data_IF_590438406879
#
_entry.id   IF_590438406879
#
_cell.length_a   1.000
_cell.length_b   1.000
_cell.length_c   1.000
_cell.angle_alpha   90.00
_cell.angle_beta   90.00
_cell.angle_gamma   90.00
#
_symmetry.space_group_name_H-M   'P 1'
#
loop_
_entity.id
_entity.type
_entity.pdbx_description
1 polymer ?
#
# COMPACT_ATOMS: atom_id res chain seq x y z
N UNK A 1 -0.48 -22.61 25.98
CA UNK A 1 -0.77 -22.96 24.53
C UNK A 1 0.41 -22.46 23.41
N UNK A 2 0.95 -22.91 22.63
CA UNK A 2 1.97 -22.17 22.05
C UNK A 2 1.19 -22.24 20.43
N UNK A 3 1.65 -20.77 20.27
CA UNK A 3 0.30 -19.92 19.34
C UNK A 3 1.19 -20.37 17.86
N UNK A 4 2.47 -20.47 18.07
CA UNK A 4 3.16 -21.30 16.58
C UNK A 4 2.35 -21.88 16.15
N UNK A 5 1.81 -23.64 16.66
CA UNK A 5 0.57 -24.14 16.07
C UNK A 5 -0.16 -23.79 15.42
N UNK A 6 -0.64 -22.59 15.00
CA UNK A 6 -1.47 -22.04 14.30
C UNK A 6 -1.30 -21.54 12.71
N UNK A 7 0.04 -21.16 12.89
CA UNK A 7 1.04 -20.86 11.73
C UNK A 7 1.04 -21.96 10.75
N UNK A 8 1.27 -22.78 11.61
CA UNK A 8 1.40 -24.13 10.37
C UNK A 8 0.04 -24.34 9.50
N UNK A 9 -1.36 -23.78 9.64
CA UNK A 9 -2.42 -23.90 8.73
C UNK A 9 -1.86 -23.01 7.94
N UNK A 10 -1.19 -21.88 7.81
CA UNK A 10 -0.91 -21.08 6.53
C UNK A 10 0.30 -21.52 6.12
N UNK A 11 1.29 -21.75 6.68
CA UNK A 11 2.52 -22.41 5.85
C UNK A 11 2.99 -24.13 5.21
N UNK A 12 2.40 -24.93 5.92
CA UNK A 12 2.01 -26.21 5.29
C UNK A 12 1.35 -26.52 4.37
N UNK A 13 1.69 -27.22 3.41
CA UNK A 13 0.93 -27.93 2.46
C UNK A 13 -0.27 -29.25 3.34
N UNK A 14 -0.73 -29.66 2.22
CA UNK A 14 -1.97 -31.14 2.60
C UNK A 14 -1.17 -31.86 3.38
N UNK A 15 0.14 -32.37 2.83
CA UNK A 15 0.93 -33.42 3.28
C UNK A 15 1.39 -33.12 4.66
N UNK A 16 1.96 -32.01 4.35
CA UNK A 16 1.95 -31.44 6.17
C UNK A 16 1.32 -31.42 7.31
N UNK A 17 -0.25 -31.17 6.91
CA UNK A 17 -1.15 -31.11 7.76
C UNK A 17 -1.92 -32.01 8.19
N UNK A 18 -1.87 -33.20 7.20
CA UNK A 18 -2.25 -34.43 7.51
C UNK A 18 -1.17 -35.47 8.15
N UNK A 19 0.23 -34.95 8.06
CA UNK A 19 1.22 -35.64 9.12
C UNK A 19 1.36 -34.95 11.01
N UNK A 20 0.46 -33.70 10.68
CA UNK A 20 0.03 -33.16 11.99
C UNK A 20 -0.98 -33.04 12.62
N UNK A 21 -1.69 -34.06 12.12
CA UNK A 21 -3.45 -33.82 12.17
C UNK A 21 -4.03 -33.87 13.31
N UNK A 22 -3.30 -34.68 14.01
CA UNK A 22 -3.74 -35.24 15.94
C UNK A 22 -3.44 -33.94 16.90
N UNK A 23 -2.36 -33.61 16.16
CA UNK A 23 -2.09 -31.86 17.25
C UNK A 23 -2.72 -30.76 16.96
N UNK A 24 -2.96 -31.24 15.84
CA UNK A 24 -3.55 -29.88 15.12
C UNK A 24 -4.85 -29.96 15.33
N UNK A 25 -5.61 -30.71 15.71
CA UNK A 25 -6.83 -31.01 16.19
C UNK A 25 -7.20 -30.58 17.76
N UNK A 26 -6.14 -31.30 18.46
CA UNK A 26 -6.00 -31.05 19.77
C UNK A 26 -5.92 -29.56 20.40
N UNK A 27 -4.88 -28.83 19.50
CA UNK A 27 -5.33 -27.14 19.32
C UNK A 27 -6.45 -26.86 18.95
N UNK A 28 -7.06 -26.88 17.94
CA UNK A 28 -8.23 -26.70 17.41
C UNK A 28 -9.41 -26.56 18.90
N UNK A 29 -9.39 -28.01 19.34
CA UNK A 29 -10.36 -28.17 20.48
C UNK A 29 -10.14 -27.21 22.15
N UNK A 30 -9.04 -27.38 21.99
CA UNK A 30 -8.13 -26.71 23.18
C UNK A 30 -8.58 -24.99 22.92
N UNK A 31 -8.18 -24.26 21.66
CA UNK A 31 -8.93 -23.02 21.29
C UNK A 31 -10.40 -22.92 21.76
N UNK A 32 -11.08 -24.11 21.08
CA UNK A 32 -12.77 -23.93 21.53
C UNK A 32 -12.83 -23.98 23.16
N UNK A 33 -12.23 -24.96 23.74
CA UNK A 33 -12.79 -24.86 25.35
C UNK A 33 -12.21 -23.69 25.69
N UNK A 34 -10.97 -23.16 25.55
CA UNK A 34 -10.34 -21.60 26.46
C UNK A 34 -11.77 -20.45 25.91
N UNK A 35 -12.01 -20.68 24.74
CA UNK A 35 -13.19 -19.48 24.35
C UNK A 35 -14.45 -19.85 24.74
N UNK A 36 -15.26 -20.99 25.07
CA UNK A 36 -15.89 -21.44 25.77
C UNK A 36 -15.72 -21.00 27.10
N UNK A 37 -14.89 -20.96 28.16
CA UNK A 37 -14.71 -20.92 29.00
C UNK A 37 -14.59 -19.27 29.51
N UNK A 38 -13.99 -18.51 28.53
CA UNK A 38 -14.07 -16.77 28.56
C UNK A 38 -15.45 -16.54 28.37
N UNK A 39 -15.89 -17.12 27.50
CA UNK A 39 -17.70 -16.47 26.91
C UNK A 39 -18.41 -16.87 28.39
N UNK A 40 -18.42 -18.15 29.03
CA UNK A 40 -19.05 -18.26 29.91
C UNK A 40 -18.92 -17.26 31.31
N UNK A 41 -17.51 -16.40 31.24
CA UNK A 41 -17.72 -15.44 32.32
C UNK A 41 -17.91 -14.11 31.39
N UNK A 42 -17.94 -13.75 30.20
CA UNK A 42 -18.33 -12.43 30.11
C UNK A 42 -19.91 -12.60 29.60
N UNK A 43 -20.74 -13.77 29.30
CA UNK A 43 -21.61 -13.20 28.89
C UNK A 43 -22.60 -12.98 29.73
N UNK A 44 -22.95 -13.69 31.22
CA UNK A 44 -23.54 -12.74 32.34
C UNK A 44 -23.27 -11.34 32.58
N UNK A 45 -22.38 -10.93 32.11
CA UNK A 45 -22.16 -9.09 32.73
C UNK A 45 -22.51 -8.86 31.13
N UNK A 46 -22.57 -9.69 30.15
CA UNK A 46 -23.24 -8.86 28.72
C UNK A 46 -24.60 -8.70 29.02
N UNK A 47 -25.27 -9.62 29.44
CA UNK A 47 -26.56 -9.52 30.23
C UNK A 47 -26.95 -8.65 30.86
N UNK A 48 -25.73 -8.62 32.10
CA UNK A 48 -26.12 -6.91 33.00
C UNK A 48 -26.06 -6.22 32.15
N UNK A 49 -25.12 -5.59 31.67
CA UNK A 49 -25.18 -4.48 30.34
C UNK A 49 -25.95 -4.11 29.23
N UNK A 50 -26.72 -5.12 29.17
CA UNK A 50 -27.37 -5.22 28.03
C UNK A 50 -29.18 -6.39 28.09
N UNK A 51 -29.77 -5.80 29.04
CA UNK A 51 -30.71 -6.93 29.76
C UNK A 51 -31.74 -7.12 28.77
N UNK A 52 -32.03 -6.36 28.26
CA UNK A 52 -32.99 -6.70 27.14
C UNK A 52 -32.87 -7.77 25.85
N UNK A 53 -34.02 -9.14 25.87
CA UNK A 53 -33.79 -10.10 25.76
C UNK A 53 -33.79 -10.25 24.23
N UNK A 54 -34.12 -8.89 23.37
CA UNK A 54 -33.96 -8.85 21.91
C UNK A 54 -32.68 -8.41 21.78
N UNK A 55 -31.63 -7.70 22.68
CA UNK A 55 -30.36 -7.54 22.12
C UNK A 55 -29.43 -8.60 21.84
N UNK A 56 -29.72 -9.89 22.92
CA UNK A 56 -29.11 -11.33 22.51
C UNK A 56 -29.81 -12.37 21.60
N UNK A 57 -31.28 -11.89 21.19
CA UNK A 57 -31.78 -12.47 20.39
C UNK A 57 -31.57 -11.91 18.78
N UNK A 58 -31.27 -10.77 18.22
CA UNK A 58 -30.23 -9.90 17.50
C UNK A 58 -29.49 -10.55 16.95
N UNK A 59 -28.82 -10.51 18.03
CA UNK A 59 -27.25 -11.03 18.05
C UNK A 59 -27.08 -12.60 16.96
N UNK A 60 -27.76 -13.57 17.45
CA UNK A 60 -28.03 -14.50 17.03
C UNK A 60 -28.58 -14.58 15.45
N UNK A 61 -29.12 -13.73 15.16
CA UNK A 61 -29.94 -13.74 13.82
C UNK A 61 -28.81 -13.19 12.96
N UNK A 62 -27.77 -12.04 12.93
CA UNK A 62 -27.29 -11.26 12.15
C UNK A 62 -26.24 -12.27 12.40
N UNK A 63 -25.90 -13.16 13.02
CA UNK A 63 -24.75 -14.06 12.60
C UNK A 63 -25.30 -15.20 11.30
N UNK A 64 -26.50 -14.90 10.96
CA UNK A 64 -26.91 -15.77 10.29
C UNK A 64 -27.36 -15.17 8.67
N UNK A 65 -26.99 -14.09 8.38
CA UNK A 65 -26.94 -13.45 7.42
C UNK A 65 -26.54 -13.93 6.22
N UNK A 66 -27.71 -14.44 5.19
CA UNK A 66 -26.82 -14.85 3.62
C UNK A 66 -26.43 -13.67 2.92
N UNK A 67 -25.45 -13.75 2.50
CA UNK A 67 -24.83 -12.59 1.33
C UNK A 67 -25.64 -13.43 0.37
N UNK A 68 -26.37 -12.50 -0.54
CA UNK A 68 -27.18 -13.05 -1.69
C UNK A 68 -26.01 -13.03 -2.86
N UNK A 69 -25.15 -13.65 -3.48
CA UNK A 69 -24.79 -14.32 -4.65
C UNK A 69 -25.25 -14.79 -5.83
N UNK A 70 -25.15 -14.18 -6.82
CA UNK A 70 -25.70 -14.72 -8.00
C UNK A 70 -24.41 -14.93 -9.07
N UNK A 71 -25.17 -16.12 -9.77
CA UNK A 71 -24.36 -16.28 -11.43
C UNK A 71 -23.09 -15.99 -11.51
N UNK A 72 -23.85 -14.30 -11.91
CA UNK A 72 -22.57 -13.11 -12.33
C UNK A 72 -21.97 -12.46 -11.70
N UNK A 73 -21.58 -13.01 -10.45
CA UNK A 73 -20.32 -12.66 -9.27
C UNK A 73 -19.14 -12.94 -10.20
N UNK A 74 -18.71 -14.03 -10.43
CA UNK A 74 -17.41 -14.57 -11.20
C UNK A 74 -17.36 -13.92 -12.21
N UNK A 75 -18.19 -13.32 -13.29
CA UNK A 75 -18.05 -11.68 -14.19
C UNK A 75 -17.80 -10.39 -13.64
N UNK A 76 -18.25 -10.49 -12.45
CA UNK A 76 -18.47 -9.20 -11.58
C UNK A 76 -16.85 -8.88 -11.28
N UNK A 77 -16.25 -10.25 -10.27
CA UNK A 77 -14.82 -10.83 -10.16
C UNK A 77 -13.74 -10.09 -11.14
N UNK A 78 -14.38 -10.58 -12.41
CA UNK A 78 -13.50 -10.67 -13.39
C UNK A 78 -13.19 -9.27 -14.17
N UNK A 79 -14.59 -8.49 -14.03
CA UNK A 79 -14.93 -7.21 -14.88
C UNK A 79 -13.85 -6.04 -13.81
N UNK A 80 -14.52 -6.32 -12.11
CA UNK A 80 -13.16 -5.26 -11.41
C UNK A 80 -11.89 -5.81 -11.47
N UNK A 81 -11.55 -6.84 -11.60
CA UNK A 81 -9.90 -7.19 -12.10
C UNK A 81 -9.65 -6.65 -12.87
N UNK A 82 -10.10 -6.88 -14.15
CA UNK A 82 -10.07 -6.65 -15.56
C UNK A 82 -9.64 -4.37 -15.48
N UNK A 83 -10.74 -3.99 -15.06
CA UNK A 83 -10.72 -2.99 -14.78
C UNK A 83 -9.31 -2.21 -13.50
N UNK A 84 -9.24 -2.86 -12.89
CA UNK A 84 -8.29 -2.79 -11.91
C UNK A 84 -6.84 -2.31 -13.04
N UNK A 85 -6.74 -3.91 -13.21
CA UNK A 85 -5.40 -4.09 -14.07
C UNK A 85 -5.11 -2.78 -15.38
N UNK A 86 -6.48 -2.44 -16.31
CA UNK A 86 -5.91 -1.52 -16.91
C UNK A 86 -5.72 -0.25 -16.21
N UNK A 87 -6.05 0.03 -15.07
CA UNK A 87 -6.03 1.47 -14.31
C UNK A 87 -4.47 1.36 -14.12
N UNK A 88 -4.25 0.21 -13.59
CA UNK A 88 -2.46 -0.10 -12.52
C UNK A 88 -1.40 -0.22 -13.78
N UNK A 89 -2.00 -0.53 -15.16
CA UNK A 89 -1.22 -0.74 -16.25
C UNK A 89 -0.89 0.71 -17.21
N UNK A 90 -2.13 1.27 -16.86
CA UNK A 90 -2.36 3.16 -17.50
C UNK A 90 -1.15 3.87 -16.30
N UNK A 91 -1.24 3.39 -15.16
CA UNK A 91 -0.79 4.17 -14.53
C UNK A 91 1.00 4.44 -14.66
N UNK A 92 1.20 2.75 -14.88
CA UNK A 92 2.52 2.26 -15.22
C UNK A 92 3.16 2.72 -16.45
N UNK A 93 2.54 2.41 -17.10
CA UNK A 93 3.23 3.29 -18.20
C UNK A 93 3.39 4.55 -18.34
N UNK A 94 2.22 5.39 -17.78
CA UNK A 94 2.45 6.87 -17.59
C UNK A 94 3.23 7.34 -17.07
N UNK A 95 4.26 6.68 -16.21
CA UNK A 95 4.87 7.03 -14.86
C UNK A 95 6.25 6.72 -16.15
N UNK A 96 6.71 5.64 -16.42
CA UNK A 96 7.53 5.09 -17.80
C UNK A 96 8.05 5.97 -18.33
N UNK A 97 6.44 6.68 -19.43
CA UNK A 97 6.84 7.95 -20.29
C UNK A 97 7.43 9.11 -19.59
N UNK A 98 6.91 9.26 -18.62
CA UNK A 98 7.29 10.83 -17.85
C UNK A 98 8.73 10.48 -17.44
N UNK A 99 9.19 9.10 -17.09
CA UNK A 99 10.96 8.93 -16.47
C UNK A 99 11.43 8.64 -17.77
N UNK A 100 11.18 8.36 -18.77
CA UNK A 100 11.93 8.35 -20.39
C UNK A 100 12.22 10.00 -20.72
N UNK A 101 11.01 10.74 -20.48
CA UNK A 101 11.11 12.26 -21.09
C UNK A 101 12.15 12.86 -20.21
N UNK A 102 11.98 12.59 -18.86
CA UNK A 102 12.96 13.07 -18.14
C UNK A 102 14.57 12.10 -18.45
N UNK A 103 14.94 11.64 -18.48
CA UNK A 103 16.44 10.78 -18.85
C UNK A 103 16.74 11.61 -20.10
N UNK A 104 15.49 11.55 -21.27
CA UNK A 104 16.53 12.57 -22.27
C UNK A 104 17.35 13.76 -22.14
N UNK A 105 16.75 14.15 -20.97
CA UNK A 105 17.72 15.43 -20.46
C UNK A 105 18.63 15.65 -19.71
N UNK A 106 18.70 14.15 -19.19
CA UNK A 106 19.88 13.93 -18.48
C UNK A 106 21.38 14.70 -18.30
N UNK A 107 21.66 15.32 -19.41
CA UNK A 107 22.94 16.01 -20.01
C UNK A 107 22.92 17.09 -19.65
N UNK A 108 21.32 17.96 -19.68
CA UNK A 108 20.97 19.15 -19.74
C UNK A 108 21.13 19.98 -18.70
N UNK A 109 22.17 20.11 -18.23
CA UNK A 109 21.77 20.60 -15.83
C UNK A 109 21.33 21.86 -15.62
N UNK A 110 21.27 22.97 -16.80
CA UNK A 110 19.97 23.49 -16.57
C UNK A 110 18.80 23.83 -16.30
N UNK A 111 18.05 22.68 -17.20
CA UNK A 111 16.58 22.22 -17.33
C UNK A 111 16.24 21.48 -16.06
N UNK A 112 17.03 20.51 -15.00
CA UNK A 112 16.41 19.56 -14.53
C UNK A 112 16.90 20.89 -12.99
N UNK A 113 17.93 21.38 -12.91
CA UNK A 113 18.35 22.23 -11.76
C UNK A 113 17.01 23.30 -11.52
N UNK A 114 16.48 24.06 -12.61
CA UNK A 114 15.19 25.05 -12.23
C UNK A 114 14.06 24.13 -11.81
N UNK A 115 13.75 22.94 -12.49
CA UNK A 115 12.57 22.53 -11.51
C UNK A 115 12.77 21.46 -10.29
N UNK A 116 12.42 22.31 -8.92
CA UNK A 116 12.30 22.20 -8.03
C UNK A 116 11.94 20.85 -7.63
N UNK A 117 11.59 19.64 -8.43
CA UNK A 117 11.78 18.38 -7.91
C UNK A 117 12.21 17.49 -8.69
N UNK A 118 13.09 18.27 -10.10
CA UNK A 118 14.06 17.25 -10.72
C UNK A 118 15.25 17.86 -10.33
N UNK A 119 15.56 18.64 -9.76
CA UNK A 119 16.74 18.95 -9.17
C UNK A 119 17.20 18.68 -7.80
N UNK A 120 16.88 18.02 -7.07
CA UNK A 120 16.73 17.36 -5.86
C UNK A 120 17.21 16.06 -6.10
N UNK A 121 17.05 15.17 -7.76
CA UNK A 121 17.24 14.22 -8.26
C UNK A 121 18.80 13.96 -7.93
N UNK A 122 19.59 12.51 -8.00
CA UNK A 122 20.80 12.18 -8.17
C UNK A 122 20.85 12.37 -10.02
N UNK A 123 21.48 13.02 -10.20
CA UNK A 123 21.62 13.04 -12.09
C UNK A 123 23.04 12.38 -12.48
N UNK A 124 24.09 11.97 -11.48
CA UNK A 124 25.55 11.65 -11.93
C UNK A 124 25.46 10.25 -12.55
N UNK A 125 24.27 9.62 -12.83
CA UNK A 125 24.15 8.34 -13.25
C UNK A 125 24.27 7.22 -12.33
N UNK A 126 23.44 6.15 -11.55
CA UNK A 126 23.97 5.50 -10.83
C UNK A 126 23.20 3.91 -11.35
N UNK A 127 23.61 3.01 -11.29
CA UNK A 127 23.60 1.36 -12.01
C UNK A 127 22.37 0.98 -10.74
N UNK A 128 21.03 1.40 -10.06
CA UNK A 128 20.50 0.88 -9.41
C UNK A 128 19.13 0.28 -10.31
N UNK A 129 18.97 -1.24 -10.36
CA UNK A 129 18.53 -1.62 -10.98
C UNK A 129 17.25 -2.32 -9.61
N UNK A 130 15.60 -2.30 -10.08
CA UNK A 130 15.22 -2.60 -9.27
C UNK A 130 14.85 -4.27 -10.02
N UNK A 131 14.93 -4.76 -8.80
CA UNK A 131 14.76 -6.67 -9.32
C UNK A 131 13.57 -7.27 -9.16
N UNK A 132 12.49 -6.99 -8.30
CA UNK A 132 11.54 -7.37 -8.27
C UNK A 132 10.04 -6.39 -7.53
N UNK A 133 9.35 -6.41 -7.94
CA UNK A 133 7.66 -5.56 -7.36
C UNK A 133 6.82 -6.77 -6.78
N UNK A 134 6.38 -6.86 -5.59
CA UNK A 134 5.35 -8.06 -5.40
C UNK A 134 4.46 -7.12 -4.54
N UNK A 135 3.06 -7.38 -4.27
CA UNK A 135 2.24 -6.19 -3.77
C UNK A 135 2.41 -5.78 -2.70
N UNK A 136 3.13 -6.21 -1.50
CA UNK A 136 4.08 -5.55 -0.84
C UNK A 136 5.40 -5.02 -0.09
N UNK A 137 6.01 -5.15 -1.40
CA UNK A 137 7.34 -5.46 -1.37
C UNK A 137 7.89 -4.90 -2.57
N UNK A 138 8.90 -3.83 -2.31
CA UNK A 138 10.05 -3.60 -3.76
C UNK A 138 11.30 -3.65 -3.28
N UNK A 139 11.92 -4.61 -4.33
CA UNK A 139 13.48 -4.79 -4.33
C UNK A 139 14.43 -4.32 -5.14
N UNK A 140 15.61 -3.78 -4.94
CA UNK A 140 16.52 -3.12 -5.47
C UNK A 140 17.97 -3.41 -5.23
N UNK A 141 18.81 -3.96 -6.40
CA UNK A 141 20.14 -3.80 -6.42
C UNK A 141 20.61 -2.75 -6.60
N UNK A 142 22.01 -2.61 -5.86
CA UNK A 142 22.95 -1.30 -5.90
C UNK A 142 23.88 -2.05 -5.53
N UNK A 143 25.27 -1.07 -6.26
CA UNK A 143 26.62 -1.33 -5.84
C UNK A 143 26.75 -1.48 -4.42
N UNK A 144 27.41 -2.14 -3.83
CA UNK A 144 28.19 -2.29 -2.48
C UNK A 144 27.81 -0.78 -1.91
N UNK A 145 29.14 -0.06 -2.46
CA UNK A 145 29.33 1.45 -2.17
C UNK A 145 27.93 2.52 -1.83
N UNK A 146 27.40 1.81 -2.46
CA UNK A 146 26.20 2.77 -2.38
C UNK A 146 24.94 2.19 -2.14
N UNK A 147 24.74 1.01 -1.29
CA UNK A 147 23.70 0.51 -0.26
C UNK A 147 22.95 1.60 0.50
N UNK A 148 23.70 2.56 1.12
CA UNK A 148 23.07 3.53 2.03
C UNK A 148 22.63 4.91 1.00
N UNK A 149 22.89 4.87 0.00
CA UNK A 149 22.45 5.85 -0.91
C UNK A 149 20.91 5.53 -1.38
N UNK A 150 21.15 4.48 -2.09
CA UNK A 150 19.84 3.99 -2.62
C UNK A 150 18.86 3.85 -1.10
N UNK A 151 19.00 3.06 0.07
CA UNK A 151 18.24 3.75 1.13
C UNK A 151 17.52 4.53 1.48
N UNK A 152 18.32 5.78 1.71
CA UNK A 152 17.99 7.13 1.82
C UNK A 152 17.38 7.79 0.59
N UNK A 153 17.59 7.73 -0.58
CA UNK A 153 16.89 7.68 -2.27
C UNK A 153 15.33 7.15 -2.27
N UNK A 154 15.60 5.78 -1.53
CA UNK A 154 13.78 5.20 -1.36
C UNK A 154 13.09 5.59 -0.32
N UNK A 155 14.14 6.47 1.57
CA UNK A 155 12.77 7.24 1.84
C UNK A 155 12.20 8.26 1.69
N UNK A 156 13.52 8.86 0.78
CA UNK A 156 13.37 10.36 -0.25
C UNK A 156 12.03 10.06 -0.86
N UNK A 157 12.17 9.57 -1.81
CA UNK A 157 10.90 8.71 -2.96
C UNK A 157 9.08 8.52 -2.10
N UNK A 158 9.71 8.04 -0.83
CA UNK A 158 8.34 7.78 -0.25
C UNK A 158 7.33 8.76 0.24
N UNK A 159 8.43 9.91 0.86
CA UNK A 159 8.30 11.07 1.14
C UNK A 159 7.18 12.12 0.12
N UNK A 160 8.06 11.93 -1.12
CA UNK A 160 7.97 12.84 -2.17
C UNK A 160 6.51 12.14 -2.64
N UNK A 161 6.45 11.15 -2.38
CA UNK A 161 5.07 10.10 -3.58
C UNK A 161 3.85 10.33 -2.61
N UNK A 162 4.15 10.74 -1.23
CA UNK A 162 2.94 10.70 -0.40
C UNK A 162 2.73 12.70 -0.25
N UNK A 163 3.48 13.26 -0.08
CA UNK A 163 3.45 14.70 0.02
C UNK A 163 2.83 14.78 -1.23
N UNK A 164 3.18 14.61 -2.34
CA UNK A 164 2.34 14.40 -3.76
C UNK A 164 0.88 14.42 -3.67
N UNK A 165 0.51 12.88 -3.04
CA UNK A 165 -0.85 12.46 -3.27
C UNK A 165 -1.83 13.11 -1.94
N UNK A 166 -1.06 13.64 -0.99
CA UNK A 166 -1.54 14.44 0.43
C UNK A 166 -2.06 15.51 -0.32
N UNK A 167 -1.20 16.45 -1.09
CA UNK A 167 -1.25 17.63 -1.43
C UNK A 167 -2.57 17.87 -2.61
N UNK A 168 -2.47 16.61 -3.43
CA UNK A 168 -3.58 16.46 -4.48
C UNK A 168 -4.89 16.32 -3.82
N UNK A 169 -4.85 15.89 -2.58
CA UNK A 169 -5.87 15.42 -2.10
C UNK A 169 -6.49 17.05 -0.78
N UNK A 170 -5.82 18.06 -1.42
CA UNK A 170 -5.55 19.56 -0.67
C UNK A 170 -5.28 18.80 1.15
N UNK A 171 -4.49 18.16 1.22
CA UNK A 171 -3.75 17.70 2.46
C UNK A 171 -2.76 18.69 2.95
N UNK A 172 -2.31 19.42 3.22
CA UNK A 172 -0.81 20.25 3.26
C UNK A 172 0.05 19.75 4.24
N UNK A 173 -0.14 18.95 5.32
CA UNK A 173 -0.06 18.28 5.63
C UNK A 173 0.46 16.78 6.00
N UNK A 174 1.53 16.19 6.25
CA UNK A 174 2.23 14.65 6.30
C UNK A 174 2.59 13.82 7.30
N UNK A 175 1.52 13.60 8.31
CA UNK A 175 1.98 12.66 9.42
C UNK A 175 3.19 12.46 9.58
N UNK A 176 4.29 12.82 10.37
CA UNK A 176 5.88 11.71 10.31
C UNK A 176 5.65 10.62 10.72
N UNK A 177 4.09 9.98 11.14
CA UNK A 177 4.33 8.46 11.35
C UNK A 177 3.90 7.43 10.16
N UNK A 178 3.52 8.05 8.74
CA UNK A 178 3.28 7.39 7.92
C UNK A 178 3.82 8.28 6.60
N UNK A 179 4.66 9.26 6.90
CA UNK A 179 5.82 10.13 5.53
C UNK A 179 6.78 9.46 5.42
N UNK A 180 7.34 8.51 6.28
CA UNK A 180 8.64 7.23 5.62
C UNK A 180 8.20 5.69 5.73
N UNK A 181 9.22 5.10 4.91
CA UNK A 181 9.09 3.87 5.43
C UNK A 181 9.58 2.88 6.81
N UNK A 182 8.70 2.47 7.77
CA UNK A 182 9.12 1.96 8.87
C UNK A 182 10.57 1.23 9.05
N UNK A 183 11.29 0.61 8.22
CA UNK A 183 12.96 0.55 7.77
C UNK A 183 12.84 0.17 6.21
N UNK A 184 14.37 0.17 5.40
CA UNK A 184 14.76 -0.70 4.51
C UNK A 184 15.75 -1.32 4.53
N UNK A 185 15.53 -2.53 3.79
CA UNK A 185 16.26 -3.64 4.26
C UNK A 185 17.36 -3.93 3.36
N UNK A 186 18.65 -4.11 4.05
CA UNK A 186 20.02 -4.18 3.02
C UNK A 186 20.42 -5.65 3.21
N UNK A 187 20.52 -6.31 2.25
CA UNK A 187 21.11 -7.78 2.04
C UNK A 187 21.81 -7.93 0.54
N UNK A 188 23.03 -8.75 0.76
CA UNK A 188 24.55 -9.45 -0.34
C UNK A 188 23.26 -10.27 -1.20
N UNK A 189 21.81 -10.92 -0.12
CA UNK A 189 21.35 -12.45 -0.72
C UNK A 189 19.70 -12.08 -0.38
N UNK A 190 19.15 -12.90 -1.70
CA UNK A 190 17.84 -12.49 -2.06
C UNK A 190 17.09 -13.60 -0.51
N UNK A 191 16.64 -13.05 0.38
CA UNK A 191 15.59 -13.76 1.41
C UNK A 191 14.76 -12.81 1.85
N UNK A 192 13.61 -13.55 2.32
CA UNK A 192 12.10 -12.86 3.05
C UNK A 192 12.37 -11.74 4.23
N UNK A 193 12.93 -11.64 4.93
CA UNK A 193 13.56 -11.10 5.92
C UNK A 193 15.02 -11.33 6.03
N UNK A 194 15.32 -10.16 6.25
CA UNK A 194 17.00 -9.75 6.46
C UNK A 194 17.34 -10.80 7.58
N UNK A 195 16.90 -10.62 8.96
CA UNK A 195 17.33 -11.49 10.06
C UNK A 195 17.08 -12.92 9.91
N UNK A 196 16.81 -13.55 8.78
CA UNK A 196 16.11 -15.02 8.65
C UNK A 196 17.74 -15.65 8.23
N UNK A 197 17.69 -16.55 8.70
CA UNK A 197 19.04 -17.88 7.98
C UNK A 197 18.63 -17.68 6.66
N UNK A 198 19.88 -17.70 5.83
CA UNK A 198 19.80 -18.12 4.10
C UNK A 198 20.15 -19.30 3.97
N UNK A 199 19.82 -21.04 3.63
CA UNK A 199 20.14 -21.67 3.45
C UNK A 199 19.50 -22.19 2.05
N UNK A 200 20.42 -21.99 0.82
CA UNK A 200 19.94 -22.38 -0.60
C UNK A 200 20.46 -23.89 -0.86
N UNK A 201 20.03 -24.95 -1.92
CA UNK A 201 20.60 -25.79 -2.41
C UNK A 201 21.76 -25.56 -2.67
N UNK A 202 22.59 -24.63 -3.38
CA UNK A 202 23.64 -25.12 -3.51
C UNK A 202 24.58 -24.32 -2.76
N UNK A 203 24.21 -24.12 -1.07
CA UNK A 203 24.87 -23.74 -0.18
C UNK A 203 24.12 -23.77 0.83
N UNK A 204 24.96 -25.14 1.91
CA UNK A 204 24.08 -25.88 3.33
C UNK A 204 24.64 -24.45 4.66
N UNK A 205 25.95 -24.32 4.36
CA UNK A 205 25.85 -23.38 5.41
C UNK A 205 25.48 -21.76 5.01
N UNK A 206 24.91 -21.53 6.42
CA UNK A 206 23.98 -20.34 6.74
C UNK A 206 24.39 -19.09 6.01
N UNK A 207 24.01 -17.90 5.41
CA UNK A 207 24.73 -16.98 5.24
C UNK A 207 24.06 -15.81 6.17
N UNK A 208 25.07 -15.98 6.66
CA UNK A 208 24.90 -14.78 8.21
C UNK A 208 23.93 -13.19 7.45
N UNK A 209 22.84 -13.02 9.02
CA UNK A 209 21.81 -11.91 8.94
C UNK A 209 22.56 -10.52 8.32
N UNK A 210 21.84 -10.10 7.07
CA UNK A 210 22.45 -8.91 7.02
C UNK A 210 21.73 -7.84 7.47
N UNK A 211 22.33 -6.10 7.58
CA UNK A 211 22.09 -5.01 8.23
C UNK A 211 20.37 -4.10 8.06
N UNK A 212 19.52 -4.43 8.88
CA UNK A 212 18.44 -4.00 8.44
C UNK A 212 18.35 -2.09 9.28
N UNK A 213 18.31 -1.24 7.97
CA UNK A 213 18.33 -0.11 8.09
C UNK A 213 17.25 0.46 8.83
N UNK A 214 17.27 0.45 9.96
CA UNK A 214 15.93 1.34 10.97
C UNK A 214 15.89 2.76 10.79
N UNK A 215 14.76 3.15 11.10
CA UNK A 215 14.86 4.62 11.14
C UNK A 215 15.92 5.31 11.67
N UNK A 216 16.64 5.57 11.02
CA UNK A 216 18.01 6.19 12.01
C UNK A 216 17.26 7.56 12.09
N UNK A 217 16.76 8.20 13.30
CA UNK A 217 16.19 9.40 14.23
C UNK A 217 17.19 10.34 12.74
N UNK A 218 16.43 11.20 12.75
CA UNK A 218 17.31 12.25 11.51
C UNK A 218 18.34 13.01 12.47
N UNK A 219 19.46 12.38 12.35
CA UNK A 219 20.57 13.09 12.50
C UNK A 219 20.96 12.47 11.19
N UNK A 220 20.71 13.82 9.78
CA UNK A 220 21.50 14.01 8.93
C UNK A 220 23.06 13.85 9.31
N UNK A 221 23.36 13.73 8.03
CA UNK A 221 25.23 13.94 8.29
C UNK A 221 25.62 14.78 8.55
N UNK A 222 25.90 15.49 10.04
CA UNK A 222 26.56 16.48 10.79
C UNK A 222 27.66 16.88 9.34
N UNK A 223 26.71 18.19 8.62
CA UNK A 223 27.96 19.06 8.23
C UNK A 223 27.26 19.47 6.87
N UNK A 224 25.76 18.64 6.17
CA UNK A 224 25.16 19.12 5.25
C UNK A 224 24.70 20.84 5.91
N UNK A 225 25.22 21.90 5.33
CA UNK A 225 24.38 23.04 5.48
C UNK A 225 23.07 22.77 4.93
N UNK A 226 22.51 23.68 5.34
CA UNK A 226 20.99 24.16 5.04
C UNK A 226 21.30 24.17 3.61
N UNK A 227 20.45 23.25 2.25
CA UNK A 227 20.71 24.23 1.29
C UNK A 227 20.34 25.31 1.62
N UNK A 228 20.59 26.14 0.77
CA UNK A 228 19.93 27.18 0.39
C UNK A 228 18.48 27.41 -0.03
N UNK A 229 17.38 27.21 -0.07
CA UNK A 229 16.30 27.41 -0.93
C UNK A 229 16.54 28.18 -1.47
N UNK A 230 17.01 28.80 -2.95
CA UNK A 230 16.24 29.16 -3.72
C UNK A 230 14.93 29.58 -3.41
N UNK A 231 14.16 30.23 -3.10
CA UNK A 231 13.12 30.60 -2.89
C UNK A 231 12.47 31.07 -4.10
N UNK A 232 12.79 30.00 -5.18
CA UNK A 232 11.57 30.09 -6.58
C UNK A 232 10.78 30.15 -6.14
N UNK A 233 9.48 31.10 -6.22
CA UNK A 233 7.91 31.10 -5.71
C UNK A 233 7.22 29.98 -5.72
N UNK A 234 7.08 29.49 -5.10
CA UNK A 234 6.41 27.72 -5.80
C UNK A 234 5.39 28.02 -5.93
N UNK A 235 4.70 27.84 -7.21
CA UNK A 235 3.80 28.24 -7.66
C UNK A 235 2.59 27.20 -7.17
N UNK A 236 1.83 27.58 -6.18
CA UNK A 236 0.85 26.56 -5.64
C UNK A 236 -0.09 25.85 -6.82
N UNK A 237 -0.06 24.21 -6.76
CA UNK A 237 -0.87 23.51 -7.57
C UNK A 237 -2.48 23.48 -6.77
N UNK A 238 -3.28 23.77 -7.95
CA UNK A 238 -4.47 23.71 -7.47
C UNK A 238 -4.77 21.75 -7.17
N UNK A 239 -5.41 21.52 -6.23
CA UNK A 239 -5.73 20.23 -5.40
C UNK A 239 -7.11 19.45 -6.24
N UNK A 240 -6.78 18.25 -6.80
CA UNK A 240 -7.92 17.97 -7.34
C UNK A 240 -9.03 17.62 -7.05
N UNK A 241 -9.04 17.73 -5.66
CA UNK A 241 -10.67 18.30 -4.87
C UNK A 241 -10.68 19.82 -4.88
N UNK A 242 -9.87 20.69 -5.35
CA UNK A 242 -10.33 22.15 -5.15
C UNK A 242 -11.63 21.76 -6.41
N UNK A 243 -11.01 21.24 -7.70
CA UNK A 243 -12.29 21.26 -8.85
C UNK A 243 -13.52 20.68 -8.57
N UNK A 244 -13.33 19.17 -7.21
CA UNK A 244 -14.74 19.22 -6.51
C UNK A 244 -15.58 20.26 -5.65
N UNK A 245 -15.08 21.58 -6.07
CA UNK A 245 -15.91 22.83 -5.08
C UNK A 245 -16.67 23.27 -6.18
N UNK A 246 -16.44 23.01 -7.08
CA UNK A 246 -17.45 23.70 -8.49
C UNK A 246 -19.14 23.11 -8.35
N UNK A 247 -19.62 24.41 -8.85
CA UNK A 247 -21.27 23.73 -8.97
C UNK A 247 -21.40 22.15 -9.78
N UNK A 248 -20.96 21.78 -10.45
CA UNK A 248 -20.47 21.16 -11.40
C UNK A 248 -19.77 19.68 -10.79
N UNK A 249 -20.17 19.56 -9.45
CA UNK A 249 -18.91 18.48 -9.08
C UNK A 249 -19.48 17.02 -8.29
N UNK A 250 -21.05 17.82 -7.80
CA UNK A 250 -22.08 16.58 -7.86
C UNK A 250 -22.52 15.84 -8.50
N UNK A 251 -22.91 16.54 -9.87
CA UNK A 251 -23.02 15.97 -11.13
C UNK A 251 -21.91 15.08 -11.66
N UNK A 252 -20.74 15.43 -11.65
CA UNK A 252 -19.73 14.88 -12.02
C UNK A 252 -19.47 13.04 -11.19
N UNK A 253 -19.52 13.93 -9.71
CA UNK A 253 -19.48 12.42 -8.86
C UNK A 253 -20.63 11.47 -9.07
N UNK A 254 -21.61 11.77 -9.41
CA UNK A 254 -22.97 11.15 -9.56
C UNK A 254 -22.95 9.94 -11.06
N UNK A 255 -21.80 11.29 -11.71
CA UNK A 255 -22.01 10.12 -13.30
C UNK A 255 -20.63 9.11 -13.23
N UNK A 256 -19.78 9.45 -12.27
CA UNK A 256 -18.78 8.63 -11.90
C UNK A 256 -19.22 6.86 -11.35
N UNK A 257 -20.77 7.42 -10.32
CA UNK A 257 -20.78 6.29 -9.24
C UNK A 257 -22.23 5.64 -10.36
N UNK A 258 -22.64 6.49 -11.34
CA UNK A 258 -23.60 5.64 -12.18
C UNK A 258 -23.66 4.21 -12.83
N UNK A 259 -24.37 3.49 -12.16
CA UNK A 259 -24.49 2.50 -12.58
C UNK A 259 -24.96 1.55 -13.99
N UNK A 260 -25.91 2.36 -14.92
CA UNK A 260 -26.25 2.14 -16.00
C UNK A 260 -26.38 3.75 -16.74
N UNK A 261 -26.41 3.46 -18.09
CA UNK A 261 -26.35 4.79 -19.29
C UNK A 261 -27.60 5.45 -19.01
N UNK A 262 -28.66 4.53 -18.57
CA UNK A 262 -29.67 6.29 -18.12
C UNK A 262 -29.64 6.96 -16.89
N UNK A 263 -29.03 6.50 -16.13
CA UNK A 263 -28.82 7.29 -14.92
C UNK A 263 -27.64 8.15 -15.52
N UNK A 264 -26.68 7.69 -15.87
CA UNK A 264 -25.70 8.59 -16.33
C UNK A 264 -25.94 9.84 -17.37
N UNK A 265 -27.22 9.53 -18.13
CA UNK A 265 -27.67 10.45 -19.30
C UNK A 265 -28.52 11.54 -18.50
N UNK A 266 -29.23 10.95 -17.49
CA UNK A 266 -29.81 12.12 -16.27
C UNK A 266 -29.37 13.00 -15.65
N UNK A 267 -27.97 12.65 -15.49
CA UNK A 267 -26.89 13.26 -14.63
C UNK A 267 -26.34 14.44 -15.42
N UNK A 268 -26.08 13.93 -17.22
CA UNK A 268 -25.63 14.56 -18.00
C UNK A 268 -26.24 16.01 -18.90
N UNK A 269 -27.83 15.31 -19.04
CA UNK A 269 -28.88 16.35 -19.35
C UNK A 269 -29.08 17.53 -19.03
N UNK A 270 -28.38 18.25 -17.93
CA UNK A 270 -28.31 19.44 -17.46
C UNK A 270 -26.85 20.41 -18.13
N UNK A 271 -26.00 19.08 -18.72
CA UNK A 271 -24.79 20.16 -19.01
C UNK A 271 -24.87 19.88 -20.82
N UNK A 272 -25.65 19.23 -21.39
CA UNK A 272 -25.87 19.52 -22.54
C UNK A 272 -26.20 20.27 -23.12
N UNK A 273 -25.46 21.51 -23.79
CA UNK A 273 -26.29 23.13 -23.95
C UNK A 273 -26.95 22.51 -25.09
N UNK A 274 -28.25 23.55 -25.43
CA UNK A 274 -28.98 23.21 -26.29
C UNK A 274 -28.63 23.55 -27.50
N UNK A 275 -28.97 22.95 -28.33
CA UNK A 275 -28.39 22.50 -29.80
C UNK A 275 -28.39 23.87 -30.50
N UNK A 276 -27.63 24.34 -30.97
CA UNK A 276 -27.27 26.03 -31.81
C UNK A 276 -28.41 25.75 -32.52
N UNK A 277 -29.43 26.12 -32.96
CA UNK A 277 -30.35 26.63 -34.11
C UNK A 277 -29.63 27.47 -35.24
#
# INVERSE_FOLDING_TARGET
MNKTQREWFGELDREGIVGKLDELLDYCAAEVDVTHRVYKKIFPHFLETCPNTVSSAALRHLASEIVPVNKDWEANIANAEATYNKLSDGVRERLVDLTEQALEHRNEHNMYNRDPWLRQLDWSGQEVRMTKGIHDEIRYLAEEEDKYRTAMALQVADIWTRAMLSQQMGIDDLPQSCTYFSAVDLDHVLRKEVNMDCVTPSRLNAITPATRQRRAGVAGPRGLEPLESDRSAYEHRVPVLDSLRDANAIPYLRAQIATDTTEFDNVVKPFKGSPSS
#
